data_IF_786719068907
#
_entry.id   IF_786719068907
#
_cell.length_a   1.000
_cell.length_b   1.000
_cell.length_c   1.000
_cell.angle_alpha   90.00
_cell.angle_beta   90.00
_cell.angle_gamma   90.00
#
_symmetry.space_group_name_H-M   'P 1'
#
loop_
_entity.id
_entity.type
_entity.pdbx_description
1 polymer ?
#
# COMPACT_ATOMS: atom_id res chain seq x y z
N UNK A 1 -4.19 -3.13 25.33
CA UNK A 1 -3.62 -1.33 25.37
C UNK A 1 -2.66 -1.38 23.86
N UNK A 2 -2.13 -2.84 24.17
CA UNK A 2 -0.68 -2.27 22.65
C UNK A 2 -1.21 -2.10 21.18
N UNK A 3 -2.48 -2.41 21.09
CA UNK A 3 -2.86 -2.55 19.47
C UNK A 3 -3.40 -1.26 19.38
N UNK A 4 -4.38 -0.75 20.37
CA UNK A 4 -5.23 0.06 19.47
C UNK A 4 -4.60 1.49 19.78
N UNK A 5 -3.38 1.67 20.20
CA UNK A 5 -2.34 3.01 20.55
C UNK A 5 -1.91 2.96 18.85
N UNK A 6 -1.22 2.39 18.80
CA UNK A 6 -0.96 2.46 17.22
C UNK A 6 -2.31 2.73 16.19
N UNK A 7 -2.72 1.49 16.24
CA UNK A 7 -3.88 2.14 15.29
C UNK A 7 -5.15 3.90 15.65
N UNK A 8 -5.14 3.60 16.66
CA UNK A 8 -5.45 5.42 17.16
C UNK A 8 -4.77 6.66 16.54
N UNK A 9 -3.04 6.10 16.11
CA UNK A 9 -1.94 7.30 16.32
C UNK A 9 -1.91 7.08 14.62
N UNK A 10 -1.91 5.80 13.84
CA UNK A 10 -1.97 5.59 12.51
C UNK A 10 -3.11 6.44 11.89
N UNK A 11 -4.39 6.23 12.31
CA UNK A 11 -5.51 6.82 12.31
C UNK A 11 -4.96 8.08 11.51
N UNK A 12 -5.05 8.98 13.19
CA UNK A 12 -4.61 10.56 13.38
C UNK A 12 -3.97 11.01 12.18
N UNK A 13 -2.58 10.46 12.02
CA UNK A 13 -1.66 10.81 11.19
C UNK A 13 -2.12 10.62 9.72
N UNK A 14 -2.88 9.73 9.55
CA UNK A 14 -3.34 9.39 7.80
C UNK A 14 -4.50 10.37 7.57
N UNK A 15 -5.75 10.74 9.00
CA UNK A 15 -6.05 11.46 8.59
C UNK A 15 -5.91 13.37 8.47
N UNK A 16 -4.57 13.46 8.94
CA UNK A 16 -4.09 14.28 8.68
C UNK A 16 -3.02 15.02 7.06
N UNK A 17 -2.45 13.60 7.02
CA UNK A 17 -2.07 13.54 5.96
C UNK A 17 -2.52 13.85 4.48
N UNK A 18 -4.09 12.94 4.64
CA UNK A 18 -5.18 13.22 4.03
C UNK A 18 -5.51 14.68 3.61
N UNK A 19 -5.94 15.75 4.68
CA UNK A 19 -6.04 17.08 4.80
C UNK A 19 -4.89 17.97 3.88
N UNK A 20 -3.68 17.66 4.19
CA UNK A 20 -2.84 17.96 3.32
C UNK A 20 -2.84 17.69 2.12
N UNK A 21 -2.69 16.40 1.68
CA UNK A 21 -2.25 15.87 0.60
C UNK A 21 -3.34 16.06 -1.03
N UNK A 22 -4.54 15.91 -0.48
CA UNK A 22 -6.14 16.05 -1.07
C UNK A 22 -5.96 17.33 -1.84
N UNK A 23 -5.93 18.63 -1.01
CA UNK A 23 -5.63 19.55 -1.81
C UNK A 23 -4.72 19.68 -2.94
N UNK A 24 -3.35 19.08 -2.44
CA UNK A 24 -1.87 18.94 -3.10
C UNK A 24 -2.18 18.73 -4.52
N UNK A 25 -2.81 17.13 -4.45
CA UNK A 25 -3.02 16.15 -5.64
C UNK A 25 -4.33 17.01 -6.25
N UNK A 26 -5.10 17.56 -6.15
CA UNK A 26 -5.89 17.99 -6.51
C UNK A 26 -5.66 19.54 -7.65
N UNK A 27 -4.46 20.07 -6.98
CA UNK A 27 -4.00 21.34 -7.89
C UNK A 27 -2.83 20.25 -8.56
N UNK A 28 -2.42 19.67 -8.58
CA UNK A 28 -1.78 19.21 -9.63
C UNK A 28 -2.50 18.27 -10.95
N UNK A 29 -3.73 18.77 -10.76
CA UNK A 29 -4.67 18.12 -11.37
C UNK A 29 -4.69 16.23 -11.58
N UNK A 30 -4.27 15.93 -10.52
CA UNK A 30 -4.01 14.19 -11.24
C UNK A 30 -5.46 13.59 -10.41
N UNK A 31 -6.38 14.78 -11.04
CA UNK A 31 -7.26 13.77 -11.29
C UNK A 31 -8.02 12.77 -12.51
N UNK A 32 -8.61 11.77 -11.89
CA UNK A 32 -9.80 10.89 -13.24
C UNK A 32 -10.35 11.49 -13.94
N UNK A 33 -9.63 11.22 -15.99
CA UNK A 33 -10.19 11.70 -16.85
C UNK A 33 -11.63 10.50 -17.03
N UNK A 34 -13.26 10.93 -16.53
CA UNK A 34 -13.73 10.26 -17.14
C UNK A 34 -14.42 10.49 -18.92
N UNK A 35 -14.26 9.05 -19.33
CA UNK A 35 -14.66 9.08 -20.63
C UNK A 35 -16.35 9.61 -20.74
N UNK A 36 -16.52 10.07 -21.47
CA UNK A 36 -17.85 10.93 -21.85
C UNK A 36 -18.79 9.78 -22.34
N UNK A 37 -18.87 8.70 -22.31
CA UNK A 37 -18.97 7.42 -22.63
C UNK A 37 -19.78 6.71 -21.59
N UNK A 38 -20.33 6.98 -20.87
CA UNK A 38 -21.06 6.42 -19.80
C UNK A 38 -22.51 6.78 -19.12
N UNK A 39 -22.93 6.54 -17.97
CA UNK A 39 -23.84 6.76 -17.43
C UNK A 39 -23.54 8.03 -16.97
N UNK A 40 -24.84 8.65 -16.44
CA UNK A 40 -24.66 10.37 -16.50
C UNK A 40 -23.54 10.28 -14.68
N UNK A 41 -24.52 9.68 -13.53
CA UNK A 41 -24.20 9.53 -12.68
C UNK A 41 -22.16 9.59 -12.36
N UNK A 42 -21.62 8.40 -13.52
CA UNK A 42 -19.76 9.13 -12.89
C UNK A 42 -19.68 10.19 -13.25
N UNK A 43 -20.26 11.22 -14.04
CA UNK A 43 -19.84 12.27 -13.86
C UNK A 43 -19.55 13.07 -12.73
N UNK A 44 -20.20 12.80 -11.33
CA UNK A 44 -20.30 13.76 -10.55
C UNK A 44 -18.91 13.21 -10.05
N UNK A 45 -18.14 12.06 -10.45
CA UNK A 45 -16.67 11.62 -9.51
C UNK A 45 -15.27 12.27 -10.70
N UNK A 46 -16.04 13.23 -11.55
CA UNK A 46 -14.52 14.38 -12.44
C UNK A 46 -14.33 14.97 -11.48
N UNK A 47 -12.77 14.67 -11.49
CA UNK A 47 -11.79 15.32 -10.73
C UNK A 47 -10.75 14.66 -9.39
N UNK A 48 -12.06 13.56 -8.47
CA UNK A 48 -11.52 12.88 -7.79
C UNK A 48 -9.91 12.78 -8.19
N UNK A 49 -9.05 12.93 -6.83
CA UNK A 49 -7.40 12.76 -6.93
C UNK A 49 -7.22 11.00 -7.26
N UNK A 50 -6.26 10.76 -8.03
CA UNK A 50 -5.41 9.67 -8.03
C UNK A 50 -4.68 9.84 -6.61
N UNK A 51 -3.88 8.56 -6.57
CA UNK A 51 -2.51 8.61 -5.48
C UNK A 51 -2.92 8.81 -4.38
N UNK A 52 -4.23 8.55 -3.92
CA UNK A 52 -4.90 9.06 -2.72
C UNK A 52 -4.14 7.64 -1.57
N UNK A 53 -3.89 6.59 -1.98
CA UNK A 53 -2.78 5.53 -1.02
C UNK A 53 -1.30 6.27 -0.85
N UNK A 54 -0.73 7.33 -1.14
CA UNK A 54 0.27 8.14 -0.43
C UNK A 54 -0.03 8.10 1.28
N UNK A 55 -1.29 8.82 1.14
CA UNK A 55 -1.29 9.07 2.52
C UNK A 55 -1.40 8.24 4.07
N UNK A 56 -1.86 7.26 3.48
CA UNK A 56 -1.56 5.86 4.18
C UNK A 56 -0.30 5.61 4.40
N UNK A 57 0.80 5.18 3.15
CA UNK A 57 2.10 5.14 3.39
C UNK A 57 2.78 5.85 4.37
N UNK A 58 2.64 7.45 4.34
CA UNK A 58 2.82 8.38 5.17
C UNK A 58 2.59 8.00 6.82
N UNK A 59 0.86 8.11 6.52
CA UNK A 59 0.41 7.53 8.17
C UNK A 59 1.41 6.30 8.88
N UNK A 60 1.34 4.94 7.76
CA UNK A 60 1.53 3.96 8.40
C UNK A 60 3.28 4.10 8.78
N UNK A 61 4.14 4.47 8.00
CA UNK A 61 5.24 4.68 8.16
C UNK A 61 5.64 5.54 9.39
N UNK A 62 5.14 6.84 9.68
CA UNK A 62 5.73 7.31 10.69
C UNK A 62 4.95 6.70 12.21
N UNK A 63 3.54 6.06 12.14
CA UNK A 63 3.35 5.54 13.11
C UNK A 63 4.76 4.01 13.12
N UNK A 64 5.01 3.65 12.43
CA UNK A 64 6.29 2.31 12.53
C UNK A 64 7.48 3.18 13.33
N UNK A 65 7.82 4.50 13.10
CA UNK A 65 9.21 5.17 13.34
C UNK A 65 9.01 5.68 14.83
N UNK A 66 7.49 5.98 15.17
CA UNK A 66 7.08 6.54 16.11
C UNK A 66 7.34 5.53 17.28
N UNK A 67 6.01 4.30 17.34
CA UNK A 67 5.48 3.83 18.37
C UNK A 67 6.54 2.16 17.54
N UNK A 68 7.30 1.95 16.36
CA UNK A 68 7.99 0.73 16.45
C UNK A 68 9.64 1.05 16.84
N UNK A 69 9.80 2.23 17.42
CA UNK A 69 11.07 2.65 18.00
C UNK A 69 11.82 1.62 19.13
N UNK A 70 10.83 1.42 19.98
CA UNK A 70 11.30 -0.03 20.68
C UNK A 70 11.44 -1.16 20.52
N UNK A 71 10.61 -1.80 19.35
CA UNK A 71 11.00 -3.19 18.76
C UNK A 71 12.09 -3.29 17.92
N UNK A 72 12.88 -1.91 17.23
CA UNK A 72 13.72 -2.04 16.30
C UNK A 72 15.03 -1.75 17.48
N UNK A 73 15.01 -0.97 18.16
CA UNK A 73 16.35 -1.36 19.47
C UNK A 73 16.31 -2.70 19.92
N UNK A 74 15.27 -3.69 20.28
CA UNK A 74 15.34 -4.82 20.54
C UNK A 74 15.21 -5.78 19.68
N UNK A 75 15.89 -5.57 18.14
CA UNK A 75 16.08 -6.76 17.42
C UNK A 75 15.32 -6.80 16.64
N UNK A 76 13.59 -6.62 16.54
CA UNK A 76 12.86 -6.92 15.90
C UNK A 76 12.12 -6.37 14.88
N UNK A 77 12.70 -6.53 13.60
CA UNK A 77 12.74 -5.69 12.63
C UNK A 77 11.23 -6.40 11.42
N UNK A 78 10.75 -7.28 11.69
CA UNK A 78 9.34 -7.68 10.94
C UNK A 78 8.27 -6.80 10.77
N UNK A 79 8.30 -5.58 11.39
CA UNK A 79 6.66 -4.27 11.42
C UNK A 79 7.72 -3.92 9.75
N UNK A 80 9.29 -3.61 10.03
CA UNK A 80 9.96 -2.84 8.63
C UNK A 80 9.75 -3.60 7.49
N UNK A 81 10.11 -4.95 7.57
CA UNK A 81 10.33 -5.73 6.48
C UNK A 81 8.59 -5.79 5.92
N UNK A 82 7.15 -5.48 6.23
CA UNK A 82 6.21 -5.89 5.66
C UNK A 82 5.96 -4.25 5.47
N UNK A 83 6.46 -3.29 5.85
CA UNK A 83 6.39 -1.99 5.53
C UNK A 83 7.06 -1.71 3.93
N UNK A 84 8.02 -2.07 4.30
CA UNK A 84 8.82 -2.29 2.73
C UNK A 84 8.19 -2.68 1.60
N UNK A 85 7.49 -4.12 2.02
CA UNK A 85 6.75 -4.84 1.14
C UNK A 85 5.35 -4.07 0.28
N UNK A 86 4.92 -3.38 1.42
CA UNK A 86 3.35 -2.12 1.03
C UNK A 86 4.16 -1.13 0.30
N UNK A 87 5.77 -0.59 0.43
CA UNK A 87 6.08 0.31 -0.17
C UNK A 87 6.38 0.13 -1.32
N UNK A 88 6.78 -1.10 -1.98
CA UNK A 88 7.15 -1.62 -3.25
C UNK A 88 5.85 -1.88 -4.05
N UNK A 89 4.67 -2.17 -3.06
CA UNK A 89 3.41 -2.46 -4.09
C UNK A 89 2.65 -0.98 -4.02
N UNK A 90 3.00 0.08 -3.05
CA UNK A 90 2.71 0.77 -3.05
C UNK A 90 3.15 1.99 -4.48
N UNK A 91 4.54 1.59 -4.48
CA UNK A 91 5.60 1.81 -5.69
C UNK A 91 4.81 1.82 -6.80
N UNK A 92 4.27 0.33 -7.31
CA UNK A 92 4.02 0.10 -8.64
C UNK A 92 2.53 0.25 -8.53
N UNK A 93 1.61 0.98 -7.27
CA UNK A 93 0.49 1.79 -8.30
C UNK A 93 0.81 3.03 -8.26
N UNK A 94 2.00 3.54 -7.42
CA UNK A 94 2.52 5.34 -8.08
C UNK A 94 2.60 4.97 -9.27
N UNK A 95 3.40 4.49 -9.62
CA UNK A 95 4.00 4.47 -10.92
C UNK A 95 2.72 4.06 -12.00
N UNK A 96 1.88 3.36 -11.93
CA UNK A 96 0.27 3.08 -12.73
C UNK A 96 -0.31 4.36 -12.69
N UNK A 97 -0.42 5.10 -11.55
CA UNK A 97 -1.24 6.07 -11.48
C UNK A 97 -0.57 7.63 -12.19
N UNK A 98 0.49 7.23 -11.60
CA UNK A 98 1.53 8.82 -12.51
C UNK A 98 1.55 8.83 -14.06
N UNK A 99 1.66 7.37 -14.69
CA UNK A 99 1.44 7.46 -16.27
C UNK A 99 0.14 7.52 -16.73
N UNK A 100 -0.70 7.40 -15.60
CA UNK A 100 -2.44 8.14 -16.47
C UNK A 100 -2.57 9.36 -15.93
N UNK A 101 -2.01 10.37 -14.66
CA UNK A 101 -1.69 11.57 -14.91
C UNK A 101 -0.52 12.26 -16.58
N UNK A 102 0.15 11.60 -16.38
CA UNK A 102 1.55 12.25 -17.06
C UNK A 102 0.59 12.17 -18.91
N UNK A 103 0.09 11.07 -18.90
CA UNK A 103 -0.43 11.35 -20.54
C UNK A 103 -2.11 11.89 -20.51
N UNK A 104 -2.22 12.10 -19.64
CA UNK A 104 -3.67 12.47 -19.28
C UNK A 104 -4.49 11.03 -19.86
N UNK A 105 -4.41 10.00 -19.58
CA UNK A 105 -5.23 9.02 -20.31
C UNK A 105 -5.62 8.09 -18.96
N UNK A 106 -6.51 7.38 -19.00
CA UNK A 106 -7.35 6.27 -17.73
C UNK A 106 -6.54 5.13 -18.18
N UNK A 107 -5.60 4.55 -18.99
CA UNK A 107 -4.42 3.63 -19.07
C UNK A 107 -3.36 4.12 -18.64
N UNK A 108 -2.86 3.20 -17.54
CA UNK A 108 -1.72 3.32 -17.33
C UNK A 108 -0.85 2.22 -17.07
N UNK A 109 -0.08 1.21 -16.23
CA UNK A 109 0.62 0.01 -16.93
C UNK A 109 -0.74 -1.11 -17.46
N UNK A 110 0.12 -1.34 -18.10
CA UNK A 110 -1.15 -2.77 -18.90
C UNK A 110 -1.24 -3.83 -17.84
N UNK A 111 -2.44 -4.34 -18.17
CA UNK A 111 -2.38 -5.64 -16.80
C UNK A 111 -1.52 -6.92 -16.82
N UNK A 112 -0.87 -7.01 -17.86
CA UNK A 112 -0.32 -8.09 -17.91
C UNK A 112 1.22 -7.09 -16.98
N UNK A 113 1.77 -6.50 -17.30
CA UNK A 113 3.00 -5.54 -16.64
C UNK A 113 2.71 -5.10 -15.18
N UNK A 114 1.19 -4.82 -14.63
CA UNK A 114 1.13 -4.99 -12.90
C UNK A 114 1.31 -6.60 -12.65
N UNK A 115 0.90 -7.49 -12.84
CA UNK A 115 0.78 -8.53 -12.69
C UNK A 115 1.99 -9.50 -12.69
N UNK A 116 3.16 -8.72 -13.75
CA UNK A 116 4.68 -9.50 -13.24
C UNK A 116 5.34 -8.82 -12.33
N UNK A 117 5.47 -7.51 -12.50
CA UNK A 117 5.94 -6.65 -11.30
C UNK A 117 5.59 -6.90 -10.10
N UNK A 118 4.35 -7.00 -9.87
CA UNK A 118 3.06 -7.44 -8.50
C UNK A 118 3.93 -9.17 -8.25
N UNK A 119 4.06 -10.01 -9.11
CA UNK A 119 4.26 -11.21 -8.59
C UNK A 119 6.00 -11.25 -8.85
N UNK A 120 6.55 -10.10 -9.13
CA UNK A 120 8.27 -10.52 -9.23
C UNK A 120 8.42 -9.95 -7.65
N UNK A 121 7.68 -8.94 -7.30
CA UNK A 121 7.63 -8.34 -5.71
C UNK A 121 7.40 -9.34 -4.69
N UNK A 122 6.47 -9.77 -4.66
CA UNK A 122 5.96 -10.88 -4.51
C UNK A 122 6.93 -11.99 -3.94
N UNK A 123 7.38 -12.86 -5.21
CA UNK A 123 8.36 -13.78 -4.86
C UNK A 123 9.78 -13.22 -4.36
N UNK A 124 10.08 -11.66 -4.58
CA UNK A 124 11.56 -11.10 -3.99
C UNK A 124 11.60 -11.05 -2.18
N UNK A 125 9.89 -10.92 -1.66
CA UNK A 125 9.56 -10.37 -0.84
C UNK A 125 9.68 -12.14 0.11
N UNK A 126 9.10 -13.01 -0.68
CA UNK A 126 9.23 -14.40 -0.05
C UNK A 126 10.52 -15.05 0.03
N UNK A 127 11.43 -14.38 -0.95
CA UNK A 127 12.30 -15.02 -0.83
C UNK A 127 13.82 -14.51 0.25
N UNK A 128 13.63 -13.21 0.44
CA UNK A 128 13.91 -12.46 1.88
C UNK A 128 13.62 -12.58 3.16
N UNK A 129 11.88 -13.43 3.26
CA UNK A 129 11.28 -13.61 4.55
C UNK A 129 12.16 -15.31 4.67
N UNK A 130 12.38 -16.32 3.48
CA UNK A 130 12.77 -17.41 4.01
C UNK A 130 14.33 -16.96 4.38
N UNK A 131 15.05 -16.28 3.79
CA UNK A 131 16.41 -16.06 3.63
C UNK A 131 16.66 -15.37 5.46
N UNK A 132 15.85 -14.22 6.35
CA UNK A 132 15.82 -14.25 7.19
C UNK A 132 15.45 -15.20 8.34
N UNK A 133 14.23 -16.20 7.66
CA UNK A 133 14.17 -17.59 8.73
C UNK A 133 12.90 -17.15 9.66
N UNK A 134 12.06 -16.17 8.54
CA UNK A 134 10.85 -15.81 9.10
C UNK A 134 9.81 -16.56 8.90
N UNK A 135 10.01 -17.52 7.83
CA UNK A 135 8.90 -18.18 7.10
C UNK A 135 8.95 -19.38 7.85
N UNK A 136 7.89 -19.64 8.50
CA UNK A 136 7.10 -21.01 9.10
C UNK A 136 6.84 -22.28 7.88
N UNK A 137 7.01 -23.27 7.86
CA UNK A 137 6.92 -24.34 6.91
C UNK A 137 5.56 -24.76 7.41
N UNK A 138 4.59 -24.29 8.70
CA UNK A 138 3.14 -25.27 9.30
C UNK A 138 2.38 -23.62 8.24
N UNK A 139 1.90 -24.18 7.63
CA UNK A 139 0.30 -23.04 7.04
C UNK A 139 -0.76 -23.92 8.05
N UNK A 140 -1.24 -22.81 8.98
CA UNK A 140 -2.33 -22.74 9.76
C UNK A 140 -3.53 -22.43 9.01
N UNK A 141 -4.45 -23.66 9.15
CA UNK A 141 -6.06 -23.24 8.38
C UNK A 141 -6.82 -23.27 8.83
N UNK A 142 -7.72 -21.74 9.35
CA UNK A 142 -8.05 -21.40 10.19
C UNK A 142 -10.03 -21.94 10.46
N UNK A 143 -10.14 -22.29 9.51
CA UNK A 143 -11.59 -23.00 9.13
C UNK A 143 -11.47 -24.17 9.65
N UNK A 144 -10.32 -25.00 9.75
CA UNK A 144 -10.00 -26.56 10.27
C UNK A 144 -9.47 -26.56 11.70
N UNK A 145 -8.90 -25.73 12.15
CA UNK A 145 -8.22 -25.53 13.05
C UNK A 145 -6.97 -26.14 12.63
N UNK A 146 -6.35 -26.52 12.40
CA UNK A 146 -5.29 -28.17 11.61
C UNK A 146 -4.16 -26.84 10.75
N UNK A 147 -2.72 -27.72 11.17
CA UNK A 147 -1.45 -27.08 10.28
C UNK A 147 -1.05 -28.09 9.61
N UNK A 148 -0.91 -27.69 8.23
CA UNK A 148 -0.71 -28.45 7.26
C UNK A 148 1.13 -27.81 6.88
N UNK A 149 2.00 -29.09 6.91
CA UNK A 149 3.25 -28.81 6.69
C UNK A 149 3.68 -28.83 5.53
N UNK A 150 4.85 -27.55 5.08
CA UNK A 150 4.49 -27.52 3.32
C UNK A 150 6.34 -27.64 3.51
N UNK A 151 6.70 -28.78 3.42
CA UNK A 151 7.93 -29.39 3.44
C UNK A 151 8.89 -28.84 2.36
#
# INVERSE_FOLDING_TARGET
MEIVLPVAVCFIVTAIAGKLLIPALVKLKAGQSIKEIGPSWHMTKQGTPTMGGLMFIIGIGLTIVVLGWQRMMAGSFVHLYVYLFALVFGGIGYIDDYQKVKHHQNTGLTAPQKFILQLAAAVAFLCLMRYEGMLSPNLYIPFFNTYVVLS
#
